data_IF_603226536899
#
_entry.id   IF_603226536899
#
_cell.length_a   1.000
_cell.length_b   1.000
_cell.length_c   1.000
_cell.angle_alpha   90.00
_cell.angle_beta   90.00
_cell.angle_gamma   90.00
#
_symmetry.space_group_name_H-M   'P 1'
#
loop_
_entity.id
_entity.type
_entity.pdbx_description
1 polymer ?
#
# COMPACT_ATOMS: atom_id res chain seq x y z
N UNK A 1 -26.67 -5.57 14.54
CA UNK A 1 -25.20 -4.93 14.85
C UNK A 1 -25.38 -3.94 15.76
N UNK A 2 -24.29 -4.11 17.25
CA UNK A 2 -24.55 -3.10 18.08
C UNK A 2 -23.85 -1.87 18.10
N UNK A 3 -24.81 -1.06 17.18
CA UNK A 3 -23.76 0.66 16.17
C UNK A 3 -23.72 1.26 17.77
N UNK A 4 -24.76 1.12 18.77
CA UNK A 4 -24.47 1.81 19.79
C UNK A 4 -23.36 1.73 20.56
N UNK A 5 -22.97 0.31 20.55
CA UNK A 5 -21.16 0.27 21.09
C UNK A 5 -20.48 0.77 20.46
N UNK A 6 -20.41 1.97 19.14
CA UNK A 6 -19.19 2.72 18.30
C UNK A 6 -19.31 3.64 19.20
N UNK A 7 -17.89 4.47 19.08
CA UNK A 7 -17.57 5.78 19.92
C UNK A 7 -19.23 6.93 18.92
N UNK A 8 -18.74 7.51 19.66
CA UNK A 8 -20.16 8.84 18.88
C UNK A 8 -19.71 9.53 17.77
N UNK A 9 -18.54 9.50 17.77
CA UNK A 9 -18.25 9.93 16.09
C UNK A 9 -18.41 8.96 15.30
N UNK A 10 -17.61 7.97 15.02
CA UNK A 10 -18.07 6.77 14.29
C UNK A 10 -19.39 6.08 14.47
N UNK A 11 -19.90 5.94 15.28
CA UNK A 11 -21.91 5.93 15.50
C UNK A 11 -22.42 7.26 14.83
N UNK A 12 -22.53 8.18 14.95
CA UNK A 12 -23.33 9.26 14.15
C UNK A 12 -22.84 9.16 13.05
N UNK A 13 -21.22 8.90 12.28
CA UNK A 13 -20.90 8.89 11.25
C UNK A 13 -21.93 7.57 9.86
N UNK A 14 -21.92 6.58 10.92
CA UNK A 14 -22.23 5.38 10.27
C UNK A 14 -23.81 5.26 10.45
N UNK A 15 -24.26 5.88 11.64
CA UNK A 15 -25.88 6.70 11.29
C UNK A 15 -26.29 7.49 9.92
N UNK A 16 -25.40 8.51 9.48
CA UNK A 16 -25.61 9.30 8.58
C UNK A 16 -25.57 9.07 7.45
N UNK A 17 -24.23 8.34 7.33
CA UNK A 17 -24.29 7.13 5.94
C UNK A 17 -25.06 6.41 5.39
N UNK A 18 -26.09 5.33 6.71
CA UNK A 18 -26.66 4.63 6.86
C UNK A 18 -28.03 5.55 6.50
N UNK A 19 -28.38 6.55 6.67
CA UNK A 19 -29.75 7.19 6.59
C UNK A 19 -29.82 7.57 5.12
N UNK A 20 -28.75 8.29 4.68
CA UNK A 20 -28.14 8.22 3.32
C UNK A 20 -28.54 7.45 2.23
N UNK A 21 -27.41 6.41 2.55
CA UNK A 21 -26.90 5.34 1.46
C UNK A 21 -28.60 4.06 1.08
N UNK A 22 -28.77 4.27 2.16
CA UNK A 22 -29.90 3.21 2.74
C UNK A 22 -29.76 1.58 2.76
N UNK A 23 -28.32 1.47 3.34
CA UNK A 23 -27.70 0.28 3.08
C UNK A 23 -27.89 -0.81 4.53
N UNK A 24 -27.64 -1.90 5.05
CA UNK A 24 -28.10 -2.51 5.72
C UNK A 24 -26.70 -1.67 6.89
N UNK A 25 -27.35 -1.80 8.23
CA UNK A 25 -26.11 -0.97 8.94
C UNK A 25 -25.14 -2.10 9.50
N UNK A 26 -25.20 -3.36 9.37
CA UNK A 26 -24.02 -3.98 9.84
C UNK A 26 -22.50 -3.71 8.83
N UNK A 27 -23.47 -3.75 7.42
CA UNK A 27 -22.76 -3.26 6.04
C UNK A 27 -21.68 -1.60 6.18
N UNK A 28 -23.10 -0.86 6.45
CA UNK A 28 -22.35 0.53 7.03
C UNK A 28 -21.08 0.49 7.96
N UNK A 29 -21.55 -0.18 9.22
CA UNK A 29 -20.65 -0.35 10.68
C UNK A 29 -19.17 -0.95 9.91
N UNK A 30 -19.15 -1.94 8.87
CA UNK A 30 -18.18 -3.09 8.70
C UNK A 30 -16.94 -2.00 8.19
N UNK A 31 -17.76 -1.08 7.09
CA UNK A 31 -16.80 0.22 6.15
C UNK A 31 -16.12 1.15 6.89
N UNK A 32 -17.28 1.16 8.15
CA UNK A 32 -16.43 2.52 9.08
C UNK A 32 -15.26 1.89 9.64
N UNK A 33 -15.57 1.29 10.44
CA UNK A 33 -14.25 0.22 11.20
C UNK A 33 -13.52 -0.14 9.98
N UNK A 34 -13.78 -0.98 8.84
CA UNK A 34 -12.22 -0.75 8.22
C UNK A 34 -11.58 0.53 7.43
N UNK A 35 -11.99 1.14 7.32
CA UNK A 35 -11.40 2.87 7.00
C UNK A 35 -10.84 3.08 8.51
N UNK A 36 -11.46 3.29 9.37
CA UNK A 36 -10.41 3.63 10.49
C UNK A 36 -10.18 3.15 10.80
N UNK A 37 -9.38 1.35 10.85
CA UNK A 37 -8.40 0.82 10.97
C UNK A 37 -7.28 0.82 10.32
N UNK A 38 -7.75 1.06 8.75
CA UNK A 38 -6.83 1.58 8.12
C UNK A 38 -6.11 2.49 7.79
N UNK A 39 -6.70 3.37 8.97
CA UNK A 39 -5.96 5.20 8.82
C UNK A 39 -5.55 4.55 10.14
N UNK A 40 -5.60 4.22 11.49
CA UNK A 40 -4.83 4.24 12.50
C UNK A 40 -3.81 3.11 12.40
N UNK A 41 -3.74 1.84 12.00
CA UNK A 41 -2.97 0.74 12.15
C UNK A 41 -1.56 1.18 11.67
N UNK A 42 -1.13 2.30 11.22
CA UNK A 42 -0.03 3.02 11.16
C UNK A 42 0.81 3.69 12.18
N UNK A 43 -0.69 4.01 13.34
CA UNK A 43 0.38 4.81 14.32
C UNK A 43 0.11 4.61 15.63
N UNK A 44 -0.63 3.49 15.66
CA UNK A 44 -1.23 2.84 17.19
C UNK A 44 -0.87 1.41 17.06
N UNK A 45 -0.63 0.73 17.95
CA UNK A 45 -0.40 -0.85 18.26
C UNK A 45 -1.77 -1.13 19.75
N UNK A 46 -2.50 -2.04 19.05
CA UNK A 46 -3.50 -2.63 20.63
C UNK A 46 -2.34 -3.39 21.37
N UNK A 47 -2.38 -3.31 22.61
CA UNK A 47 -1.79 -4.06 23.71
C UNK A 47 -3.00 -4.81 24.46
N UNK A 48 -3.11 -6.05 23.86
CA UNK A 48 -4.09 -6.88 24.51
C UNK A 48 -3.67 -7.91 26.08
N UNK A 49 -2.14 -8.39 26.05
CA UNK A 49 -1.98 -8.36 26.91
C UNK A 49 -0.17 -7.97 27.24
N UNK A 50 0.71 -8.54 28.34
CA UNK A 50 1.66 -7.84 29.01
C UNK A 50 2.71 -8.13 27.31
N UNK A 51 2.73 -9.74 26.76
CA UNK A 51 3.64 -10.00 25.62
C UNK A 51 2.30 -9.84 24.30
N UNK A 52 1.42 -9.60 24.31
CA UNK A 52 0.35 -9.67 23.27
C UNK A 52 0.45 -7.96 22.56
N UNK A 53 1.44 -7.38 21.91
CA UNK A 53 0.80 -5.82 21.02
C UNK A 53 1.06 -6.30 19.46
N UNK A 54 0.28 -5.75 18.67
CA UNK A 54 0.19 -5.97 17.25
C UNK A 54 -0.60 -4.56 16.68
N UNK A 55 -0.57 -4.02 15.10
CA UNK A 55 -1.57 -3.48 14.93
C UNK A 55 -2.96 -3.30 15.17
N UNK A 56 -3.19 -2.48 15.04
CA UNK A 56 -4.82 -2.47 15.04
C UNK A 56 -5.54 -2.65 13.65
N UNK A 57 -5.11 -3.27 12.84
CA UNK A 57 -5.16 -3.90 11.71
C UNK A 57 -6.63 -4.81 11.58
N UNK A 58 -7.49 -4.74 11.04
CA UNK A 58 -8.98 -5.59 10.76
C UNK A 58 -9.06 -6.46 9.85
N UNK A 59 -9.68 -7.55 9.89
CA UNK A 59 -10.34 -8.80 8.58
C UNK A 59 -11.04 -8.58 8.95
N UNK A 60 -12.48 -8.16 7.67
CA UNK A 60 -13.61 -8.20 8.01
C UNK A 60 -13.95 -8.46 6.40
N UNK A 61 -15.09 -9.27 6.62
CA UNK A 61 -15.44 -10.04 5.06
C UNK A 61 -17.35 -9.70 5.72
N UNK A 62 -17.76 -9.21 4.71
CA UNK A 62 -18.90 -9.24 4.90
C UNK A 62 -19.87 -9.48 3.97
N UNK A 63 -20.69 -10.26 3.95
CA UNK A 63 -21.82 -10.64 2.87
C UNK A 63 -22.91 -10.29 2.76
N UNK A 64 -23.12 -10.01 1.69
CA UNK A 64 -24.49 -8.71 1.17
C UNK A 64 -24.70 -9.30 0.04
N UNK A 65 -26.42 -9.26 -0.58
CA UNK A 65 -26.65 -9.23 -2.11
C UNK A 65 -26.29 -8.48 -2.81
N UNK A 66 -26.11 -8.83 -4.15
CA UNK A 66 -26.05 -7.92 -4.96
C UNK A 66 -27.15 -6.45 -5.15
N UNK A 67 -26.50 -5.59 -5.28
CA UNK A 67 -27.49 -4.17 -5.17
C UNK A 67 -27.47 -3.84 -4.11
N UNK A 68 -26.97 -4.15 -2.50
CA UNK A 68 -27.11 -3.77 -1.69
C UNK A 68 -25.97 -2.56 -1.27
N UNK A 69 -25.73 -1.83 -2.23
CA UNK A 69 -24.78 -0.51 -2.10
C UNK A 69 -23.48 -0.81 -1.58
N UNK A 70 -22.45 -1.77 -1.09
CA UNK A 70 -21.26 -2.26 -0.89
C UNK A 70 -20.69 -1.16 -1.07
N UNK A 71 -20.31 -1.03 -2.21
CA UNK A 71 -19.37 -0.14 -3.35
C UNK A 71 -19.66 1.23 -2.75
N UNK A 72 -20.25 1.86 -2.39
CA UNK A 72 -21.34 2.98 -1.80
C UNK A 72 -21.11 3.56 -0.43
N UNK A 73 -20.97 2.09 -0.07
CA UNK A 73 -20.56 2.54 1.64
C UNK A 73 -19.01 2.97 1.82
N UNK A 74 -18.52 1.88 1.06
CA UNK A 74 -16.82 2.18 0.67
C UNK A 74 -16.50 3.26 0.63
N UNK A 75 -16.96 3.78 -0.23
CA UNK A 75 -16.47 4.70 -1.26
C UNK A 75 -16.61 6.36 0.01
N UNK A 76 -17.96 6.31 0.63
CA UNK A 76 -17.93 7.40 1.93
C UNK A 76 -16.63 7.31 2.65
N UNK A 77 -16.58 6.20 3.21
CA UNK A 77 -15.83 5.79 4.59
C UNK A 77 -14.34 5.78 4.20
N UNK A 78 -13.99 5.45 2.95
CA UNK A 78 -12.69 5.96 1.64
C UNK A 78 -12.23 6.99 1.46
N UNK A 79 -13.32 7.71 1.12
CA UNK A 79 -12.94 9.23 0.74
C UNK A 79 -11.70 9.83 1.34
N UNK A 80 -11.59 10.20 2.50
CA UNK A 80 -10.98 10.71 3.32
C UNK A 80 -9.34 10.04 2.95
N UNK A 81 -9.40 9.29 2.68
CA UNK A 81 -7.81 8.46 2.69
C UNK A 81 -7.38 8.72 1.10
N UNK A 82 -8.46 8.38 0.06
CA UNK A 82 -8.65 8.57 -1.16
C UNK A 82 -7.74 10.25 -1.83
N UNK A 83 -8.60 11.33 -1.22
CA UNK A 83 -7.96 12.21 -0.86
C UNK A 83 -6.14 12.67 -0.63
N UNK A 84 -6.58 12.31 0.86
CA UNK A 84 -4.74 11.87 1.34
C UNK A 84 -4.23 11.79 0.10
N UNK A 85 -4.15 10.26 -0.38
CA UNK A 85 -3.44 9.91 -1.28
C UNK A 85 -2.90 10.81 -2.38
N UNK A 86 -3.73 11.39 -2.97
CA UNK A 86 -4.21 11.94 -4.03
C UNK A 86 -3.22 13.19 -3.96
N UNK A 87 -3.56 14.33 -2.61
CA UNK A 87 -3.04 15.28 -2.11
C UNK A 87 -1.24 15.11 -2.01
N UNK A 88 -1.09 13.63 -1.49
CA UNK A 88 0.47 13.24 -1.29
C UNK A 88 1.19 12.70 -3.02
N UNK A 89 0.59 12.52 -3.60
CA UNK A 89 1.20 11.96 -5.15
C UNK A 89 1.48 13.39 -5.74
N UNK A 90 0.29 14.47 -5.53
CA UNK A 90 0.20 15.71 -6.46
C UNK A 90 1.65 16.45 -5.69
N UNK A 91 1.56 16.86 -4.25
CA UNK A 91 3.12 16.92 -3.72
C UNK A 91 4.00 16.36 -4.33
N UNK A 92 3.91 15.45 -4.13
CA UNK A 92 5.66 14.72 -4.32
C UNK A 92 5.72 14.75 -5.74
N UNK A 93 5.24 15.38 -6.88
CA UNK A 93 4.84 15.29 -8.14
C UNK A 93 6.44 15.21 -8.81
N UNK A 94 7.16 16.62 -8.35
CA UNK A 94 8.04 17.45 -8.80
C UNK A 94 9.48 16.82 -8.21
N UNK A 95 9.11 16.16 -7.06
CA UNK A 95 10.38 15.13 -6.51
C UNK A 95 10.47 13.67 -7.49
N UNK A 96 8.93 13.59 -7.73
CA UNK A 96 9.74 12.55 -8.07
C UNK A 96 10.04 12.10 -9.65
N UNK A 97 9.69 13.18 -10.67
CA UNK A 97 10.71 13.59 -11.87
C UNK A 97 12.23 13.82 -11.32
N UNK A 98 12.12 14.58 -10.36
CA UNK A 98 13.62 14.59 -10.28
C UNK A 98 14.44 13.10 -9.72
N UNK A 99 13.51 12.62 -8.95
CA UNK A 99 14.61 11.58 -8.82
C UNK A 99 14.16 10.29 -10.00
N UNK A 100 13.14 10.65 -11.51
CA UNK A 100 13.56 9.40 -12.01
C UNK A 100 14.73 9.83 -12.90
N UNK A 101 15.05 11.45 -13.54
CA UNK A 101 15.91 11.86 -14.24
C UNK A 101 16.89 11.46 -13.11
N UNK A 102 17.13 11.57 -12.08
CA UNK A 102 18.39 11.15 -11.13
C UNK A 102 18.72 10.07 -11.36
N UNK A 103 17.71 8.83 -10.85
CA UNK A 103 17.75 7.42 -11.60
C UNK A 103 18.57 6.58 -13.11
N UNK A 104 17.76 7.16 -13.94
CA UNK A 104 18.00 7.51 -15.17
C UNK A 104 19.71 7.14 -15.52
N UNK A 105 19.91 8.59 -15.17
CA UNK A 105 21.65 9.50 -15.01
C UNK A 105 22.35 7.95 -14.27
N UNK A 106 22.15 7.88 -13.24
CA UNK A 106 22.67 7.20 -12.32
C UNK A 106 22.89 5.17 -13.20
N UNK A 107 21.69 5.10 -13.40
CA UNK A 107 21.68 3.60 -14.32
C UNK A 107 22.34 4.00 -15.64
N UNK A 108 22.48 4.80 -16.69
CA UNK A 108 23.29 5.42 -17.79
C UNK A 108 24.77 4.77 -17.76
N UNK A 109 25.54 5.94 -16.11
CA UNK A 109 26.87 5.68 -15.73
C UNK A 109 27.15 3.92 -15.45
N UNK A 110 25.95 3.51 -15.32
CA UNK A 110 26.51 2.02 -13.80
C UNK A 110 26.58 1.42 -15.52
N UNK A 111 25.82 1.40 -16.52
CA UNK A 111 25.56 0.64 -17.72
C UNK A 111 26.90 1.08 -18.45
N UNK A 112 27.49 1.78 -18.66
CA UNK A 112 28.50 2.56 -18.66
C UNK A 112 29.99 1.93 -18.22
N UNK A 113 29.87 1.78 -16.87
CA UNK A 113 31.05 1.41 -16.01
C UNK A 113 31.14 -0.22 -16.85
N UNK A 114 29.83 -0.57 -16.22
CA UNK A 114 29.91 -2.33 -16.59
C UNK A 114 30.35 -2.83 -17.86
N UNK A 115 29.89 -1.89 -19.37
CA UNK A 115 30.20 -2.53 -20.60
C UNK A 115 31.86 -1.75 -20.86
N UNK A 116 32.44 -0.84 -19.61
CA UNK A 116 34.06 -0.50 -19.76
C UNK A 116 34.73 -1.72 -19.24
N UNK A 117 34.13 -2.16 -18.25
CA UNK A 117 34.70 -3.36 -16.99
C UNK A 117 34.71 -5.23 -18.52
N UNK A 118 33.75 -5.31 -19.13
CA UNK A 118 33.59 -5.76 -19.78
C UNK A 118 35.20 -6.03 -20.96
N UNK A 119 34.77 -4.72 -21.64
CA UNK A 119 35.68 -4.56 -22.68
C UNK A 119 36.57 -4.75 -22.24
N UNK A 120 37.45 -4.34 -21.04
CA UNK A 120 38.96 -4.17 -20.22
C UNK A 120 39.52 -5.71 -20.60
N UNK A 121 38.00 -6.22 -19.81
CA UNK A 121 38.50 -7.43 -19.38
C UNK A 121 38.67 -8.60 -20.97
N UNK A 122 37.91 -8.10 -21.71
CA UNK A 122 37.96 -8.92 -23.23
C UNK A 122 39.70 -8.80 -23.12
N UNK A 123 40.24 -7.16 -23.48
CA UNK A 123 41.36 -7.14 -23.81
C UNK A 123 42.61 -7.23 -22.66
N UNK A 124 42.32 -7.93 -22.01
CA UNK A 124 43.46 -8.57 -20.93
C UNK A 124 44.15 -7.72 -20.21
N UNK A 125 43.34 -5.87 -20.02
CA UNK A 125 43.94 -4.85 -19.18
C UNK A 125 42.96 -4.65 -18.06
N UNK A 126 43.66 -3.93 -17.15
CA UNK A 126 43.76 -4.08 -15.82
C UNK A 126 41.79 -3.58 -15.81
N UNK A 127 40.98 -3.90 -14.72
CA UNK A 127 39.58 -3.51 -14.50
C UNK A 127 39.83 -2.59 -13.60
N UNK A 128 40.31 -2.39 -12.52
CA UNK A 128 40.82 -1.88 -11.09
C UNK A 128 39.79 -0.32 -10.98
N UNK A 129 40.45 0.51 -12.03
CA UNK A 129 39.59 1.72 -12.23
C UNK A 129 38.42 1.72 -12.10
N UNK A 130 37.92 1.03 -13.04
CA UNK A 130 36.31 1.12 -13.45
C UNK A 130 35.85 0.60 -12.31
N UNK A 131 36.06 -0.47 -11.72
CA UNK A 131 35.42 -1.31 -10.76
C UNK A 131 35.50 -0.25 -9.30
N UNK A 132 36.29 0.54 -8.68
CA UNK A 132 36.35 1.51 -8.17
C UNK A 132 35.42 2.66 -8.44
N UNK A 133 35.53 2.94 -9.88
CA UNK A 133 34.56 3.96 -9.74
C UNK A 133 32.85 3.51 -10.15
N UNK A 134 32.89 2.47 -10.22
CA UNK A 134 31.50 1.63 -10.38
C UNK A 134 30.66 1.39 -8.61
N UNK A 135 31.88 1.07 -7.71
CA UNK A 135 31.63 0.90 -6.45
C UNK A 135 31.63 2.03 -5.52
N UNK A 136 32.30 3.25 -6.08
CA UNK A 136 31.88 5.18 -5.64
C UNK A 136 30.14 5.29 -5.77
N UNK A 137 29.99 4.97 -7.44
CA UNK A 137 28.69 4.92 -7.81
C UNK A 137 27.44 4.57 -7.18
N UNK A 138 27.60 2.93 -6.56
CA UNK A 138 26.79 2.64 -5.97
C UNK A 138 26.28 3.10 -4.33
N UNK A 139 27.57 3.92 -3.77
CA UNK A 139 27.27 4.92 -3.15
C UNK A 139 26.17 5.80 -2.85
N UNK A 140 26.31 6.62 -4.47
CA UNK A 140 25.03 7.59 -4.74
C UNK A 140 24.30 7.38 -5.19
N UNK A 141 23.67 6.03 -5.29
CA UNK A 141 22.60 5.35 -5.75
C UNK A 141 21.34 5.96 -5.36
N UNK A 142 20.31 7.13 -6.16
CA UNK A 142 19.52 7.31 -5.65
C UNK A 142 18.13 6.58 -4.58
N UNK A 143 18.04 7.22 -3.55
CA UNK A 143 17.25 6.46 -2.74
C UNK A 143 15.61 6.11 -3.06
N UNK A 144 14.85 4.93 -3.45
CA UNK A 144 13.82 5.14 -3.37
C UNK A 144 12.24 6.36 -2.91
N UNK A 145 11.56 6.94 -3.90
CA UNK A 145 10.95 7.64 -3.05
C UNK A 145 9.82 6.67 -2.51
N UNK A 146 9.63 6.98 -1.31
CA UNK A 146 7.89 6.61 -0.64
C UNK A 146 7.12 7.42 -0.72
N UNK A 147 5.60 7.28 -1.32
CA UNK A 147 4.52 8.00 -1.85
C UNK A 147 3.67 7.35 -1.11
N UNK A 148 3.25 8.04 -0.10
CA UNK A 148 1.60 6.94 0.26
C UNK A 148 0.91 6.30 -0.62
N UNK A 149 0.59 4.70 -0.14
CA UNK A 149 -0.42 4.19 -0.99
C UNK A 149 -1.03 3.04 0.09
N UNK A 150 -2.13 3.85 0.58
CA UNK A 150 -3.22 3.15 1.43
C UNK A 150 -3.99 1.92 1.31
N UNK A 151 -4.53 2.65 -0.27
CA UNK A 151 -6.00 2.05 -0.46
C UNK A 151 -5.49 0.61 -1.70
N UNK A 152 -5.84 -0.64 -1.21
CA UNK A 152 -5.56 -1.50 -2.60
C UNK A 152 -6.64 -2.14 -3.16
N UNK A 153 -7.13 -1.87 -4.27
CA UNK A 153 -8.58 -2.48 -4.69
C UNK A 153 -8.80 -4.17 -4.92
N UNK A 154 -7.59 -4.26 -5.78
CA UNK A 154 -7.16 -5.29 -6.63
C UNK A 154 -5.72 -5.53 -6.62
N UNK A 155 -4.75 -6.69 -6.39
CA UNK A 155 -3.23 -7.02 -6.16
C UNK A 155 -3.21 -8.19 -5.82
N UNK A 156 -2.11 -8.99 -6.26
CA UNK A 156 -1.64 -9.96 -6.08
C UNK A 156 -0.83 -9.47 -4.72
N UNK A 157 -0.98 -10.84 -3.71
CA UNK A 157 -0.16 -11.30 -2.27
C UNK A 157 1.37 -10.50 -2.59
N UNK A 158 2.01 -11.06 -3.38
CA UNK A 158 3.54 -10.53 -3.75
C UNK A 158 3.54 -9.20 -4.13
N UNK A 159 2.63 -8.42 -4.80
CA UNK A 159 2.94 -7.09 -5.16
C UNK A 159 1.99 -6.54 -3.93
N UNK A 160 1.34 -6.90 -3.45
CA UNK A 160 0.59 -6.08 -2.19
C UNK A 160 2.23 -6.09 -1.05
N UNK A 161 3.04 -7.16 -0.75
CA UNK A 161 3.77 -7.39 0.00
C UNK A 161 5.57 -6.80 -0.63
N UNK A 162 5.14 -6.72 -1.77
CA UNK A 162 6.60 -5.68 -2.30
C UNK A 162 6.27 -4.53 -2.32
N UNK A 163 4.72 -4.03 -2.30
CA UNK A 163 4.31 -2.14 -2.25
C UNK A 163 4.84 -2.39 -0.40
N UNK A 164 4.15 -2.73 0.45
CA UNK A 164 4.67 -2.75 1.86
C UNK A 164 5.60 -2.88 1.73
N UNK A 165 6.66 -3.65 1.84
CA UNK A 165 8.15 -3.47 1.94
C UNK A 165 8.93 -2.66 1.31
N UNK A 166 8.92 -2.13 0.08
CA UNK A 166 9.91 -1.28 -0.32
C UNK A 166 9.01 0.16 -0.65
N UNK A 167 7.88 0.45 -0.91
CA UNK A 167 7.10 1.72 -1.04
C UNK A 167 6.34 2.11 0.40
N UNK A 168 5.25 1.37 0.75
CA UNK A 168 4.72 2.86 1.87
C UNK A 168 4.70 1.46 3.08
N UNK A 169 4.79 1.09 3.92
CA UNK A 169 4.79 0.36 5.16
C UNK A 169 3.86 0.03 5.77
N UNK A 170 2.52 0.68 4.99
CA UNK A 170 1.08 0.70 5.78
C UNK A 170 0.21 0.75 4.94
N UNK A 171 -0.98 -0.41 4.92
CA UNK A 171 -2.28 -0.08 3.76
C UNK A 171 -2.96 -1.27 3.77
N UNK A 172 -3.97 -1.15 3.23
CA UNK A 172 -5.24 -2.28 3.62
C UNK A 172 -6.17 -2.45 1.85
N UNK A 173 -6.48 -3.75 2.14
CA UNK A 173 -7.27 -3.89 0.63
C UNK A 173 -8.62 -3.91 1.38
N UNK A 174 -9.29 -3.09 0.13
CA UNK A 174 -11.02 -2.80 0.84
C UNK A 174 -11.57 -3.04 -0.81
N UNK A 175 -12.11 -4.42 -0.87
CA UNK A 175 -13.18 -5.18 -2.13
C UNK A 175 -14.10 -5.14 -2.10
N UNK A 176 -15.29 -4.43 -2.82
CA UNK A 176 -16.74 -5.40 -3.08
C UNK A 176 -17.17 -6.49 -3.51
N UNK A 177 -15.75 -6.94 -3.50
CA UNK A 177 -15.85 -8.35 -4.76
C UNK A 177 -14.95 -8.97 -3.86
N UNK A 178 -15.60 -10.11 -2.84
CA UNK A 178 -14.24 -10.85 -2.34
C UNK A 178 -13.69 -12.01 -3.40
N UNK A 179 -14.52 -12.20 -4.21
CA UNK A 179 -14.42 -13.65 -5.21
C UNK A 179 -13.07 -13.25 -6.01
N UNK A 180 -12.73 -11.87 -5.69
CA UNK A 180 -11.26 -11.59 -6.85
C UNK A 180 -10.07 -11.56 -5.65
N UNK A 181 -10.25 -11.77 -4.21
CA UNK A 181 -9.55 -12.36 -3.46
C UNK A 181 -9.41 -13.38 -3.23
N UNK A 182 -10.70 -14.05 -2.83
CA UNK A 182 -10.17 -15.67 -2.81
C UNK A 182 -10.24 -16.47 -4.07
N UNK A 183 -11.10 -15.95 -5.08
CA UNK A 183 -11.39 -17.08 -6.08
C UNK A 183 -10.17 -16.25 -7.24
N UNK A 184 -8.83 -15.53 -6.86
CA UNK A 184 -7.83 -15.16 -8.01
C UNK A 184 -6.60 -16.53 -7.41
N UNK A 185 -5.35 -15.78 -8.14
CA UNK A 185 -3.74 -16.74 -7.67
C UNK A 185 -3.54 -16.23 -6.51
N UNK A 186 -4.11 -15.24 -5.92
CA UNK A 186 -4.44 -15.02 -4.76
C UNK A 186 -4.08 -16.34 -3.34
N UNK A 187 -5.07 -17.12 -3.71
CA UNK A 187 -5.45 -17.94 -2.71
C UNK A 187 -4.67 -19.83 -3.13
N UNK A 188 -3.91 -19.60 -4.36
CA UNK A 188 -3.69 -20.52 -5.06
C UNK A 188 -3.18 -21.38 -3.78
N UNK A 189 -2.59 -22.81 -4.22
CA UNK A 189 -1.95 -23.83 -3.17
C UNK A 189 -0.51 -23.69 -2.78
N UNK A 190 0.20 -22.88 -3.97
CA UNK A 190 1.73 -22.61 -3.32
C UNK A 190 2.02 -20.97 -2.65
N UNK A 191 0.70 -20.18 -2.48
CA UNK A 191 0.54 -19.63 -1.29
C UNK A 191 0.52 -19.70 0.42
N UNK A 192 0.29 -20.72 0.82
CA UNK A 192 0.61 -20.72 1.94
C UNK A 192 2.23 -21.71 2.40
N UNK A 193 3.24 -21.33 1.86
CA UNK A 193 4.37 -21.66 2.92
C UNK A 193 5.21 -20.29 3.61
#
# INVERSE_FOLDING_TARGET
YPIDALPDVIRRAAEEVGAFVKAPTVLVASSALGSLSLACQAHVDAKRAEKLQGPTGLFLLTIADSGERKTTCDSFFTSAIRQYQEEQAEAMKITVKEYESENAAWLAEREGLLSAIKEAGKKSKSTEVFKENLKQLEYSKPEPLRIPRLLYVDTTPEALAYNLAKQWPSGGMISSEAGIVFGSHAMGKDSIM
#
